data_IF_848050260038
#
_entry.id   IF_848050260038
#
_cell.length_a   1.000
_cell.length_b   1.000
_cell.length_c   1.000
_cell.angle_alpha   90.00
_cell.angle_beta   90.00
_cell.angle_gamma   90.00
#
_symmetry.space_group_name_H-M   'P 1'
#
loop_
_entity.id
_entity.type
_entity.pdbx_description
1 polymer ?
#
# COMPACT_ATOMS: atom_id res chain seq x y z
N UNK A 1 -2.48 2.58 2.00
CA UNK A 1 -2.44 1.06 2.68
C UNK A 1 -3.84 1.45 3.27
N UNK A 2 -4.92 0.63 3.25
CA UNK A 2 -5.77 0.42 3.45
C UNK A 2 -5.94 0.41 5.17
N UNK A 3 -4.36 -0.67 5.57
CA UNK A 3 -5.03 -1.34 6.81
C UNK A 3 -4.78 -0.28 7.73
N UNK A 4 -3.62 0.94 7.37
CA UNK A 4 -2.88 1.95 8.69
C UNK A 4 -4.22 2.82 8.30
N UNK A 5 -4.88 2.96 7.49
CA UNK A 5 -5.94 3.94 7.39
C UNK A 5 -7.09 3.57 8.32
N UNK A 6 -7.63 2.28 8.11
CA UNK A 6 -8.65 1.47 8.84
C UNK A 6 -8.13 1.56 10.88
N UNK A 7 -6.87 1.58 10.64
CA UNK A 7 -6.31 1.61 12.30
C UNK A 7 -6.48 2.93 12.71
N UNK A 8 -5.97 3.96 11.96
CA UNK A 8 -6.12 5.19 12.12
C UNK A 8 -7.65 6.20 12.59
N UNK A 9 -8.72 5.53 11.97
CA UNK A 9 -10.29 5.87 11.80
C UNK A 9 -10.18 4.92 13.14
N UNK A 10 -10.09 3.60 13.59
CA UNK A 10 -10.06 3.55 14.81
C UNK A 10 -10.00 3.63 15.93
N UNK A 11 -9.18 4.01 15.77
CA UNK A 11 -8.47 5.38 16.90
C UNK A 11 -9.32 6.42 17.06
N UNK A 12 -9.42 7.09 16.12
CA UNK A 12 -10.64 8.57 15.88
C UNK A 12 -11.99 8.19 16.75
N UNK A 13 -12.11 6.94 16.35
CA UNK A 13 -13.53 6.39 17.20
C UNK A 13 -13.75 5.69 18.66
N UNK A 14 -12.20 5.67 18.42
CA UNK A 14 -12.12 5.38 20.34
C UNK A 14 -12.19 6.80 21.01
N UNK A 15 -11.62 7.47 20.88
CA UNK A 15 -11.36 9.24 21.22
C UNK A 15 -12.65 9.42 21.14
N UNK A 16 -13.62 9.33 20.14
CA UNK A 16 -15.57 9.74 20.38
C UNK A 16 -16.23 8.55 20.89
N UNK A 17 -15.92 7.64 21.80
CA UNK A 17 -15.95 6.91 22.63
C UNK A 17 -16.32 7.39 23.81
N UNK A 18 -14.86 7.92 23.93
CA UNK A 18 -14.34 8.03 25.15
C UNK A 18 -15.22 9.69 25.53
N UNK A 19 -15.16 10.80 24.73
CA UNK A 19 -16.39 12.21 24.51
C UNK A 19 -17.06 11.52 25.36
N UNK A 20 -18.21 10.59 24.70
CA UNK A 20 -19.38 10.38 25.06
C UNK A 20 -19.72 9.50 26.67
N UNK A 21 -18.59 9.31 26.88
CA UNK A 21 -18.75 8.93 28.07
C UNK A 21 -18.30 9.94 29.01
N UNK A 22 -17.71 11.23 28.96
CA UNK A 22 -17.54 12.61 29.99
C UNK A 22 -18.70 12.48 30.14
N UNK A 23 -18.94 13.79 31.10
CA UNK A 23 -19.85 14.75 31.91
C UNK A 23 -20.38 15.31 30.70
N UNK A 24 -21.71 15.31 30.38
CA UNK A 24 -22.38 15.95 29.63
C UNK A 24 -22.31 15.45 28.29
N UNK A 25 -21.63 14.62 28.22
CA UNK A 25 -21.36 13.73 26.84
C UNK A 25 -22.84 13.27 26.57
N UNK A 26 -22.67 12.70 25.29
CA UNK A 26 -24.19 11.88 24.36
C UNK A 26 -23.79 10.85 24.52
N UNK A 27 -23.91 10.03 25.57
CA UNK A 27 -23.77 8.73 25.84
C UNK A 27 -24.66 7.72 24.84
N UNK A 28 -25.98 8.24 24.85
CA UNK A 28 -26.78 7.07 24.31
C UNK A 28 -25.84 6.95 22.67
N UNK A 29 -24.76 7.32 22.14
CA UNK A 29 -23.95 7.45 20.86
C UNK A 29 -22.88 6.06 20.61
N UNK A 30 -22.56 6.00 22.13
CA UNK A 30 -21.84 5.03 22.47
C UNK A 30 -22.11 3.61 21.62
N UNK A 31 -22.63 2.67 22.15
CA UNK A 31 -22.85 1.30 21.33
C UNK A 31 -22.76 1.45 20.09
N UNK A 32 -23.51 2.31 19.18
CA UNK A 32 -23.25 2.61 17.83
C UNK A 32 -21.95 2.52 17.15
N UNK A 33 -20.93 3.72 18.47
CA UNK A 33 -19.66 4.07 17.72
C UNK A 33 -18.78 2.97 18.06
N UNK A 34 -18.83 1.96 19.17
CA UNK A 34 -18.19 0.44 19.45
C UNK A 34 -18.50 -0.59 18.20
N UNK A 35 -19.95 -0.38 17.86
CA UNK A 35 -19.96 -1.65 16.64
C UNK A 35 -19.51 -0.88 15.18
N UNK A 36 -19.29 0.54 15.17
CA UNK A 36 -18.79 0.87 14.22
C UNK A 36 -17.50 0.53 14.37
N UNK A 37 -16.40 1.11 15.26
CA UNK A 37 -15.44 0.69 15.35
C UNK A 37 -15.18 -0.78 15.00
N UNK A 38 -15.85 -1.45 15.09
CA UNK A 38 -15.48 -3.27 15.23
C UNK A 38 -15.44 -3.77 13.91
N UNK A 39 -16.49 -2.57 12.76
CA UNK A 39 -16.65 -3.09 11.48
C UNK A 39 -14.89 -2.12 11.05
N UNK A 40 -14.55 -1.04 11.23
CA UNK A 40 -13.36 -0.26 10.53
C UNK A 40 -12.00 -1.77 10.81
N UNK A 41 -12.04 -2.04 12.07
CA UNK A 41 -11.45 -2.87 12.43
C UNK A 41 -11.30 -4.37 11.40
N UNK A 42 -12.51 -4.69 11.39
CA UNK A 42 -12.45 -5.86 10.45
C UNK A 42 -12.02 -5.37 8.96
N UNK A 43 -12.69 -4.47 8.27
CA UNK A 43 -11.71 -4.44 6.82
C UNK A 43 -10.28 -3.90 7.40
N UNK A 44 -9.66 -3.60 8.47
CA UNK A 44 -8.60 -3.21 8.70
C UNK A 44 -7.90 -4.73 8.72
N UNK A 45 -8.20 -5.40 9.26
CA UNK A 45 -7.91 -6.71 9.02
C UNK A 45 -7.89 -7.66 8.01
N UNK A 46 -9.00 -7.48 6.91
CA UNK A 46 -9.44 -8.13 5.87
C UNK A 46 -7.91 -7.09 5.18
N UNK A 47 -7.70 -6.30 4.95
CA UNK A 47 -6.85 -5.41 4.32
C UNK A 47 -5.10 -5.93 4.55
N UNK A 48 -5.19 -6.06 6.04
CA UNK A 48 -3.83 -6.94 6.22
C UNK A 48 -3.23 -8.21 5.63
N UNK A 49 -4.73 -9.59 5.55
CA UNK A 49 -4.14 -10.22 4.86
C UNK A 49 -3.73 -10.31 3.15
N UNK A 50 -3.79 -8.96 2.70
CA UNK A 50 -3.43 -8.94 1.16
C UNK A 50 -4.53 -10.04 0.30
N UNK A 51 -5.71 -9.94 0.82
CA UNK A 51 -6.56 -10.54 -0.02
C UNK A 51 -7.52 -9.73 -0.35
N UNK A 52 -7.73 -9.42 -1.79
CA UNK A 52 -8.47 -8.58 -2.32
C UNK A 52 -10.31 -9.11 -2.03
N UNK A 53 -10.13 -10.40 -2.34
CA UNK A 53 -11.51 -11.24 -1.33
C UNK A 53 -11.89 -10.41 -0.49
N UNK A 54 -11.26 -11.06 0.51
CA UNK A 54 -11.62 -10.22 2.01
C UNK A 54 -11.75 -9.28 1.98
N UNK A 55 -11.21 -7.92 1.37
CA UNK A 55 -11.30 -6.35 1.53
C UNK A 55 -12.55 -6.16 0.85
N UNK A 56 -12.78 -6.93 -0.26
CA UNK A 56 -13.94 -6.44 -1.06
C UNK A 56 -15.48 -7.66 0.02
N UNK A 57 -15.47 -8.09 0.40
CA UNK A 57 -16.48 -8.37 1.39
C UNK A 57 -17.00 -8.03 2.68
N UNK A 58 -15.26 -7.55 3.30
CA UNK A 58 -15.60 -7.00 4.28
C UNK A 58 -16.33 -5.09 3.93
N UNK A 59 -15.54 -4.97 2.68
CA UNK A 59 -16.27 -3.48 2.39
C UNK A 59 -17.80 -3.72 1.93
N UNK A 60 -18.25 -4.67 1.24
CA UNK A 60 -19.94 -4.92 1.07
C UNK A 60 -20.43 -4.95 2.17
N UNK A 61 -20.11 -5.68 3.41
CA UNK A 61 -20.73 -5.95 4.54
C UNK A 61 -20.44 -4.74 5.88
N UNK A 62 -20.40 -3.85 5.13
CA UNK A 62 -19.71 -2.30 5.93
C UNK A 62 -21.65 -2.19 6.18
N UNK A 63 -21.90 -1.44 7.40
CA UNK A 63 -23.05 -0.46 7.21
C UNK A 63 -23.20 0.30 8.67
N UNK A 64 -23.51 1.44 8.53
CA UNK A 64 -23.89 2.37 9.51
C UNK A 64 -25.04 2.38 10.23
N UNK A 65 -25.22 2.42 11.18
CA UNK A 65 -26.50 2.14 12.08
C UNK A 65 -27.07 3.71 11.57
N UNK A 66 -28.19 3.82 12.28
CA UNK A 66 -28.93 5.28 12.54
C UNK A 66 -28.44 5.76 14.20
N UNK A 67 -27.95 6.98 14.27
CA UNK A 67 -27.39 7.40 15.74
C UNK A 67 -28.88 7.18 16.57
N UNK A 68 -29.26 7.21 18.20
CA UNK A 68 -30.19 7.35 18.42
C UNK A 68 -30.14 9.01 18.57
N UNK A 69 -31.59 9.45 18.96
CA UNK A 69 -32.56 10.42 18.66
C UNK A 69 -31.90 10.97 20.05
N UNK A 70 -31.01 12.26 20.63
CA UNK A 70 -30.82 12.70 21.91
C UNK A 70 -31.60 14.54 22.16
N UNK A 71 -32.68 13.93 22.92
CA UNK A 71 -33.20 14.90 23.33
C UNK A 71 -33.24 15.67 25.04
N UNK A 72 -32.31 15.61 25.58
CA UNK A 72 -31.66 15.35 26.44
C UNK A 72 -30.86 17.20 26.34
N UNK A 73 -31.44 18.58 27.18
CA UNK A 73 -30.93 19.77 27.02
C UNK A 73 -29.36 20.06 27.99
N UNK A 74 -29.04 18.61 28.33
CA UNK A 74 -28.38 18.60 29.57
C UNK A 74 -26.77 18.16 28.73
N UNK A 75 -26.70 18.23 27.61
CA UNK A 75 -25.56 17.59 26.62
C UNK A 75 -25.21 18.53 26.30
N UNK A 76 -23.53 18.89 25.95
CA UNK A 76 -22.61 19.31 26.13
C UNK A 76 -23.02 19.17 23.95
N UNK A 77 -23.01 20.41 23.32
CA UNK A 77 -23.46 20.79 21.91
C UNK A 77 -21.91 20.52 21.38
N UNK A 78 -20.99 20.91 21.80
CA UNK A 78 -19.50 20.95 21.07
C UNK A 78 -19.35 18.88 21.14
N UNK A 79 -19.42 18.72 22.05
CA UNK A 79 -18.64 17.06 22.37
C UNK A 79 -20.03 16.07 21.51
N UNK A 80 -21.13 16.48 21.26
CA UNK A 80 -21.84 16.18 20.40
C UNK A 80 -21.67 16.31 19.22
N UNK A 81 -21.04 17.63 18.74
CA UNK A 81 -21.01 18.23 17.19
C UNK A 81 -19.66 17.33 16.71
N UNK A 82 -17.96 16.78 17.81
CA UNK A 82 -16.86 16.80 17.42
C UNK A 82 -17.41 15.33 17.37
N UNK A 83 -18.57 14.37 18.20
CA UNK A 83 -18.64 12.98 17.81
C UNK A 83 -19.38 12.78 16.29
N UNK A 84 -20.35 13.69 16.11
CA UNK A 84 -20.73 13.31 15.08
C UNK A 84 -19.54 13.72 13.73
N UNK A 85 -19.17 14.80 13.73
CA UNK A 85 -17.89 14.48 12.88
C UNK A 85 -16.95 13.88 12.46
N UNK A 86 -16.45 12.88 13.50
CA UNK A 86 -15.63 12.19 13.78
C UNK A 86 -15.65 11.17 13.21
N UNK A 87 -17.59 10.54 13.27
CA UNK A 87 -18.16 9.60 12.26
C UNK A 87 -18.27 10.29 11.20
N UNK A 88 -18.47 10.72 10.67
CA UNK A 88 -18.70 11.95 9.08
C UNK A 88 -17.43 11.22 8.71
N UNK A 89 -16.93 11.64 9.07
CA UNK A 89 -14.63 11.78 8.76
C UNK A 89 -15.23 9.84 8.46
N UNK A 90 -15.22 9.20 9.24
CA UNK A 90 -15.34 8.00 8.76
C UNK A 90 -16.15 7.36 8.01
N UNK A 91 -17.18 7.95 7.69
CA UNK A 91 -18.28 6.94 6.67
C UNK A 91 -17.82 7.92 5.51
N UNK A 92 -16.92 8.62 5.31
CA UNK A 92 -16.42 9.85 3.92
C UNK A 92 -15.22 8.30 3.53
N UNK A 93 -14.39 7.80 4.48
CA UNK A 93 -13.30 7.62 4.59
C UNK A 93 -13.81 6.11 3.80
N UNK A 94 -14.44 5.25 4.65
CA UNK A 94 -15.10 4.36 4.43
C UNK A 94 -16.06 4.20 2.99
N UNK A 95 -16.79 5.25 2.39
CA UNK A 95 -17.19 5.05 1.00
C UNK A 95 -16.64 5.66 0.38
N UNK A 96 -15.11 6.45 0.12
CA UNK A 96 -13.98 6.07 -0.54
C UNK A 96 -13.16 4.69 -0.93
N UNK A 97 -12.73 4.32 0.27
CA UNK A 97 -12.20 2.86 -0.31
C UNK A 97 -13.53 1.81 -0.61
N UNK A 98 -14.61 1.86 -0.63
CA UNK A 98 -15.53 1.52 -1.23
C UNK A 98 -15.56 1.53 -3.10
N UNK A 99 -15.85 3.27 -3.43
CA UNK A 99 -15.33 3.35 -4.55
C UNK A 99 -14.09 2.81 -5.00
N UNK A 100 -12.83 2.66 -4.57
CA UNK A 100 -12.00 2.00 -5.13
C UNK A 100 -11.83 0.82 -5.15
N UNK A 101 -12.44 0.01 -4.17
CA UNK A 101 -11.79 -1.82 -3.88
C UNK A 101 -13.33 -2.42 -4.00
N UNK A 102 -13.96 -1.71 -4.20
CA UNK A 102 -16.12 -2.30 -3.40
C UNK A 102 -16.69 -2.30 -4.97
N UNK A 103 -16.14 -1.85 -5.94
CA UNK A 103 -16.63 -1.43 -7.63
C UNK A 103 -17.26 -2.84 -8.04
N UNK A 104 -15.74 -3.91 -8.19
CA UNK A 104 -16.09 -4.93 -8.87
C UNK A 104 -15.72 -6.58 -8.02
N UNK A 105 -16.47 -7.32 -8.80
CA UNK A 105 -15.95 -8.22 -7.20
C UNK A 105 -14.95 -8.62 -7.91
N UNK A 106 -14.25 -10.00 -6.94
CA UNK A 106 -12.92 -10.35 -7.58
C UNK A 106 -13.03 -11.34 -8.89
N UNK A 107 -14.08 -12.14 -9.37
CA UNK A 107 -14.17 -12.35 -10.49
C UNK A 107 -13.90 -11.54 -11.44
N UNK A 108 -14.81 -10.39 -11.09
CA UNK A 108 -14.99 -9.40 -12.31
C UNK A 108 -13.73 -8.96 -12.58
N UNK A 109 -12.90 -8.52 -11.48
CA UNK A 109 -11.40 -8.00 -11.89
C UNK A 109 -10.39 -9.29 -12.29
N UNK A 110 -10.35 -10.35 -12.14
CA UNK A 110 -9.42 -11.68 -12.91
C UNK A 110 -10.25 -11.63 -14.30
N UNK A 111 -11.47 -11.14 -14.48
CA UNK A 111 -11.58 -11.43 -15.80
C UNK A 111 -11.19 -10.56 -16.71
N UNK A 112 -11.39 -8.94 -16.51
CA UNK A 112 -10.79 -8.06 -17.04
C UNK A 112 -9.18 -8.18 -17.47
N UNK A 113 -8.49 -8.86 -15.63
CA UNK A 113 -7.13 -8.75 -16.20
C UNK A 113 -6.85 -9.95 -17.56
N UNK A 114 -7.49 -10.82 -17.65
CA UNK A 114 -7.94 -11.68 -18.69
C UNK A 114 -7.97 -11.35 -20.05
N UNK A 115 -8.92 -10.25 -20.07
CA UNK A 115 -8.91 -9.72 -21.50
C UNK A 115 -7.74 -8.72 -21.59
N UNK A 116 -7.26 -8.23 -20.82
CA UNK A 116 -5.24 -7.37 -20.79
C UNK A 116 -4.46 -8.51 -21.61
N UNK A 117 -4.37 -9.65 -20.76
CA UNK A 117 -3.48 -10.78 -20.69
C UNK A 117 -2.41 -11.21 -22.21
N UNK A 118 -3.30 -11.17 -23.11
CA UNK A 118 -2.63 -11.05 -24.82
C UNK A 118 -1.59 -10.17 -24.74
N UNK A 119 -2.64 -8.64 -24.77
CA UNK A 119 -2.21 -7.33 -25.20
C UNK A 119 -0.60 -7.40 -24.29
N UNK A 120 -0.25 -7.22 -22.59
CA UNK A 120 0.52 -7.44 -22.09
C UNK A 120 1.32 -8.26 -22.49
N UNK A 121 0.82 -9.56 -22.78
CA UNK A 121 1.85 -10.78 -23.05
C UNK A 121 2.74 -10.50 -24.48
N UNK A 122 1.86 -9.76 -25.19
CA UNK A 122 2.66 -9.23 -26.36
C UNK A 122 3.61 -8.41 -26.28
N UNK A 123 3.27 -7.32 -25.50
CA UNK A 123 4.24 -6.16 -25.01
C UNK A 123 5.42 -6.58 -24.73
N UNK A 124 5.47 -7.52 -23.70
CA UNK A 124 6.53 -7.97 -23.08
C UNK A 124 7.55 -8.81 -24.16
N UNK A 125 6.57 -9.25 -25.11
CA UNK A 125 7.06 -10.08 -26.16
C UNK A 125 8.25 -9.23 -26.85
N UNK A 126 7.41 -8.22 -27.38
CA UNK A 126 8.45 -7.44 -28.40
C UNK A 126 9.37 -6.94 -27.44
N UNK A 127 8.78 -6.18 -26.17
CA UNK A 127 10.26 -5.32 -25.22
C UNK A 127 11.45 -6.18 -25.57
N UNK A 128 11.32 -7.44 -25.10
CA UNK A 128 12.42 -8.32 -24.96
C UNK A 128 13.21 -8.61 -26.71
N UNK A 129 12.55 -8.74 -27.36
CA UNK A 129 13.00 -8.82 -28.76
C UNK A 129 13.64 -7.75 -28.88
N UNK A 130 13.06 -6.51 -28.81
CA UNK A 130 14.01 -5.26 -28.90
C UNK A 130 14.76 -4.75 -27.79
N UNK A 131 15.34 -5.49 -26.80
CA UNK A 131 16.26 -5.16 -26.09
C UNK A 131 16.78 -6.66 -26.55
N UNK A 132 16.71 -7.57 -27.01
CA UNK A 132 17.76 -8.74 -27.36
C UNK A 132 18.28 -7.46 -28.52
N UNK A 133 17.48 -7.31 -29.94
CA UNK A 133 18.10 -6.67 -31.20
C UNK A 133 18.98 -5.34 -30.64
N UNK A 134 18.60 -4.83 -29.67
CA UNK A 134 19.60 -3.16 -29.42
C UNK A 134 21.07 -3.50 -29.00
N UNK A 135 20.91 -5.10 -27.57
CA UNK A 135 22.04 -5.64 -27.55
C UNK A 135 23.33 -5.95 -28.88
N UNK A 136 22.42 -6.99 -29.38
CA UNK A 136 23.55 -7.45 -30.84
C UNK A 136 23.75 -6.38 -31.68
N UNK A 137 22.98 -5.06 -32.36
CA UNK A 137 23.42 -4.07 -32.26
C UNK A 137 24.86 -3.50 -31.65
N UNK A 138 24.70 -3.59 -30.53
CA UNK A 138 25.60 -2.91 -29.86
C UNK A 138 27.00 -3.33 -29.51
N UNK A 139 27.05 -4.79 -29.56
CA UNK A 139 27.88 -5.82 -29.73
C UNK A 139 28.73 -5.55 -31.05
N UNK A 140 27.77 -5.32 -32.34
CA UNK A 140 28.14 -5.58 -33.67
C UNK A 140 29.23 -4.31 -33.74
N UNK A 141 28.59 -3.49 -33.24
CA UNK A 141 29.52 -1.84 -33.67
C UNK A 141 30.34 -1.49 -32.03
N UNK A 142 30.83 -2.98 -31.49
CA UNK A 142 31.65 -2.25 -30.38
C UNK A 142 31.58 -1.34 -29.29
N UNK A 143 30.08 -0.90 -28.86
CA UNK A 143 29.65 0.55 -28.26
C UNK A 143 29.26 -0.29 -26.63
N UNK A 144 28.69 0.39 -26.25
CA UNK A 144 28.35 0.56 -24.77
C UNK A 144 27.59 2.02 -24.89
N UNK A 145 26.46 1.73 -23.88
CA UNK A 145 25.62 3.10 -23.45
C UNK A 145 25.42 3.14 -21.81
N UNK A 146 25.35 4.17 -21.44
CA UNK A 146 25.63 4.60 -19.83
C UNK A 146 24.94 3.43 -19.03
N UNK A 147 23.61 3.12 -19.68
CA UNK A 147 23.13 2.17 -18.91
C UNK A 147 24.18 0.62 -19.05
N UNK A 148 24.42 0.16 -19.86
CA UNK A 148 25.55 -0.94 -19.67
C UNK A 148 26.92 -1.06 -18.89
N UNK A 149 27.13 0.61 -18.36
CA UNK A 149 28.52 1.14 -18.03
C UNK A 149 27.92 0.48 -16.55
N UNK A 150 26.73 0.91 -16.30
CA UNK A 150 26.18 1.16 -14.81
C UNK A 150 26.14 -0.47 -14.35
N UNK A 151 25.42 -1.21 -15.25
CA UNK A 151 24.93 -2.84 -14.99
C UNK A 151 26.47 -3.70 -15.00
N UNK A 152 27.11 -3.46 -15.95
CA UNK A 152 28.81 -4.19 -16.03
C UNK A 152 29.97 -3.49 -14.70
N UNK A 153 29.66 -2.47 -14.19
CA UNK A 153 30.05 -2.16 -12.82
C UNK A 153 29.38 -2.91 -11.58
N UNK A 154 28.58 -2.85 -11.72
CA UNK A 154 27.89 -4.04 -10.69
C UNK A 154 27.91 -4.73 -10.97
N UNK A 155 28.08 -5.89 -12.16
CA UNK A 155 28.61 -7.35 -11.91
C UNK A 155 29.86 -7.36 -11.55
N UNK A 156 30.95 -6.49 -11.72
CA UNK A 156 32.54 -6.73 -11.47
C UNK A 156 32.16 -6.10 -10.21
N UNK A 157 31.28 -5.33 -9.35
CA UNK A 157 31.30 -5.05 -7.60
C UNK A 157 31.11 -6.16 -6.99
N UNK A 158 29.57 -7.05 -7.30
CA UNK A 158 29.19 -7.56 -6.45
C UNK A 158 29.20 -8.84 -7.00
N UNK A 159 29.43 -10.11 -6.31
CA UNK A 159 29.02 -11.16 -6.26
C UNK A 159 27.22 -11.87 -6.24
N UNK A 160 26.77 -12.65 -7.39
CA UNK A 160 25.60 -13.20 -6.48
C UNK A 160 26.20 -14.80 -5.49
N UNK A 161 24.90 -14.67 -4.94
CA UNK A 161 25.23 -15.74 -3.93
C UNK A 161 24.18 -16.36 -4.30
N UNK A 162 23.70 -17.56 -4.50
CA UNK A 162 22.77 -18.46 -4.66
C UNK A 162 22.52 -19.44 -3.29
N UNK A 163 21.51 -18.77 -2.47
CA UNK A 163 20.85 -18.94 -0.95
C UNK A 163 19.77 -20.29 -1.76
N UNK A 164 20.33 -21.53 -1.51
CA UNK A 164 19.89 -22.67 -1.68
C UNK A 164 18.34 -23.18 -0.79
N UNK A 165 17.79 -21.88 -0.81
CA UNK A 165 16.41 -22.65 -0.67
C UNK A 165 15.17 -21.83 -1.34
N UNK A 166 14.92 -21.98 -2.85
CA UNK A 166 13.84 -21.29 -3.68
C UNK A 166 13.36 -20.57 -3.36
N UNK A 167 13.61 -19.62 -2.42
CA UNK A 167 13.02 -17.99 -2.46
C UNK A 167 14.43 -17.08 -3.37
N UNK A 168 13.86 -16.74 -4.26
CA UNK A 168 14.58 -15.29 -4.97
C UNK A 168 14.89 -14.29 -4.45
N UNK A 169 15.44 -14.86 -3.27
CA UNK A 169 16.42 -13.23 -2.29
C UNK A 169 17.77 -13.42 -2.86
N UNK A 170 18.15 -12.68 -4.13
CA UNK A 170 19.48 -13.00 -4.57
C UNK A 170 20.30 -11.83 -3.68
N UNK A 171 21.03 -12.88 -2.79
CA UNK A 171 22.07 -12.14 -1.86
C UNK A 171 23.09 -11.31 -3.18
N UNK A 172 23.59 -10.18 -2.34
CA UNK A 172 24.53 -9.69 -3.14
C UNK A 172 25.11 -9.36 -2.70
N UNK A 173 26.84 -10.01 -1.95
CA UNK A 173 27.75 -9.31 -1.59
C UNK A 173 29.10 -8.77 -2.01
N UNK A 174 29.71 -7.67 -1.92
CA UNK A 174 31.12 -6.62 -2.40
C UNK A 174 31.69 -8.00 -3.10
N UNK A 175 32.11 -8.26 -4.01
CA UNK A 175 33.37 -8.93 -5.20
C UNK A 175 35.07 -8.40 -4.18
N UNK A 176 35.70 -8.92 -4.29
CA UNK A 176 37.06 -8.73 -4.32
C UNK A 176 37.54 -7.12 -5.06
N UNK A 177 36.96 -7.15 -5.70
CA UNK A 177 37.47 -5.85 -7.13
C UNK A 177 36.91 -4.60 -5.80
N UNK A 178 35.42 -4.87 -5.48
CA UNK A 178 34.82 -3.53 -4.55
C UNK A 178 35.34 -3.43 -3.00
N UNK A 179 36.38 -4.47 -2.79
CA UNK A 179 37.30 -4.26 -1.37
C UNK A 179 38.22 -4.20 -1.54
N UNK A 180 38.93 -4.01 -2.90
CA UNK A 180 40.15 -3.60 -3.29
C UNK A 180 40.12 -1.78 -3.48
N UNK A 181 39.12 -1.43 -3.95
CA UNK A 181 38.37 0.13 -4.43
C UNK A 181 38.09 0.87 -3.17
N UNK A 182 37.75 0.01 -1.96
CA UNK A 182 36.95 0.24 -0.60
C UNK A 182 37.95 0.68 -0.09
N UNK A 183 39.22 -0.02 0.12
CA UNK A 183 40.36 0.59 0.36
C UNK A 183 41.20 1.54 0.05
N UNK A 184 40.98 2.04 -1.09
CA UNK A 184 41.57 3.09 -1.98
C UNK A 184 41.09 4.18 -1.45
N UNK A 185 39.68 4.88 -1.32
CA UNK A 185 38.95 5.76 -1.35
C UNK A 185 38.42 5.79 -0.18
N UNK A 186 38.94 6.93 0.83
CA UNK A 186 38.45 7.20 1.98
C UNK A 186 36.90 7.71 2.09
N UNK A 187 36.49 8.65 1.11
CA UNK A 187 35.31 8.93 1.48
C UNK A 187 35.02 8.82 -0.51
N UNK A 188 32.93 9.04 -0.42
CA UNK A 188 32.51 9.06 -1.78
C UNK A 188 31.73 10.44 -1.45
N UNK A 189 32.10 11.38 -2.31
CA UNK A 189 30.91 12.36 -2.87
C UNK A 189 29.77 12.40 -3.95
N UNK A 190 29.03 12.54 -3.38
CA UNK A 190 27.64 12.26 -4.86
C UNK A 190 27.07 13.42 -5.11
N UNK A 191 27.43 14.39 -5.92
CA UNK A 191 26.53 15.58 -6.74
C UNK A 191 25.29 14.80 -7.76
N UNK A 192 24.46 15.46 -7.47
CA UNK A 192 22.89 15.59 -8.42
C UNK A 192 22.96 13.97 -8.03
N UNK A 193 22.54 13.49 -6.90
CA UNK A 193 21.90 12.55 -6.51
C UNK A 193 20.79 11.85 -7.16
N UNK A 194 19.67 12.74 -7.26
CA UNK A 194 18.70 12.55 -8.29
C UNK A 194 18.78 12.22 -9.78
N UNK A 195 19.79 12.66 -10.25
CA UNK A 195 20.08 12.15 -11.44
C UNK A 195 21.03 10.75 -11.75
N UNK A 196 21.31 9.62 -10.53
CA UNK A 196 21.24 8.41 -10.33
C UNK A 196 20.65 7.28 -9.99
#
# INVERSE_FOLDING_TARGET
DVARQMEELSGQLGEAVQVCLEENGPLAYEPMLISDRSKIEAIGRAAATGSFEALYNSLQNMSFGRLASIRSKDIDGDKKAFVSACRDRVKKAVAKCRELYGQQSPEEVVESMRGTRTVIRELLRLTGMFDQAYRDAKRERNVLDFNDLEHLTLEVLYEREETGDGEETVSRRPSQVADELSRQYEEILVDEYQDS
#
